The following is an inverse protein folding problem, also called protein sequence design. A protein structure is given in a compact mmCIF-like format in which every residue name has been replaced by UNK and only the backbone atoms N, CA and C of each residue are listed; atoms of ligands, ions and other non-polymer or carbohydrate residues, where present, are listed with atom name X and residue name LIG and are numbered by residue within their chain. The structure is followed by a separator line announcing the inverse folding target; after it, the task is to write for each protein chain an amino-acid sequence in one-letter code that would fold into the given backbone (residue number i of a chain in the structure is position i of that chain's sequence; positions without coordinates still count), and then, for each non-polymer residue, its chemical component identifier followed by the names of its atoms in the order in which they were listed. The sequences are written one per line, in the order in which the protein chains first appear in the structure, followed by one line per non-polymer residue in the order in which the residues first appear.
data_IF_238483226251
#
_entry.id   IF_238483226251
#
_cell.length_a   1.000
_cell.length_b   1.000
_cell.length_c   1.000
_cell.angle_alpha   90.00
_cell.angle_beta   90.00
_cell.angle_gamma   90.00
#
_symmetry.space_group_name_H-M   'P 1'
#
loop_
_entity.id
_entity.type
_entity.pdbx_description
1 polymer ?
#
# COMPACT_ATOMS: atom_id res chain seq x y z
N UNK A 1 64.54 17.29 46.93
CA UNK A 1 63.52 17.56 46.20
C UNK A 1 63.19 16.73 45.02
N UNK A 2 61.92 16.12 45.20
CA UNK A 2 61.27 14.98 44.53
C UNK A 2 60.42 15.55 43.58
N UNK A 3 60.29 16.00 42.36
CA UNK A 3 58.89 15.88 40.93
C UNK A 3 58.49 14.64 40.79
N UNK A 4 57.36 14.66 41.49
CA UNK A 4 56.08 13.76 40.69
C UNK A 4 56.00 14.00 39.34
N UNK A 5 55.93 12.85 39.07
CA UNK A 5 55.22 13.09 37.06
C UNK A 5 53.71 12.36 37.29
N UNK A 6 52.90 13.24 36.97
CA UNK A 6 51.40 12.97 36.60
C UNK A 6 51.63 11.72 35.65
N UNK A 7 51.39 11.09 35.04
CA UNK A 7 51.01 10.27 33.93
C UNK A 7 49.48 10.35 33.45
N UNK A 8 48.73 11.29 33.04
CA UNK A 8 47.84 10.97 31.97
C UNK A 8 46.97 9.93 31.46
N UNK A 9 46.30 9.22 32.07
CA UNK A 9 45.59 7.99 30.92
C UNK A 9 44.52 9.01 30.17
N UNK A 10 44.57 8.73 28.86
CA UNK A 10 43.73 8.88 27.76
C UNK A 10 42.76 7.95 27.50
N UNK A 11 41.11 8.17 28.20
CA UNK A 11 40.37 7.05 28.07
C UNK A 11 39.94 7.47 26.50
N UNK A 12 40.25 7.01 25.65
CA UNK A 12 39.56 6.49 24.56
C UNK A 12 37.86 6.09 24.69
N UNK A 13 37.33 6.66 24.74
CA UNK A 13 36.01 6.26 24.51
C UNK A 13 35.42 5.81 22.84
N UNK A 14 35.63 5.01 22.08
CA UNK A 14 35.29 4.09 20.90
C UNK A 14 33.57 4.18 21.26
N UNK A 15 33.23 5.02 20.62
CA UNK A 15 31.36 5.42 20.34
C UNK A 15 31.51 4.72 19.24
N UNK A 16 30.74 3.19 19.41
CA UNK A 16 30.42 2.26 18.33
C UNK A 16 29.23 2.75 17.82
N UNK A 17 29.07 3.17 16.81
CA UNK A 17 27.91 3.45 16.14
C UNK A 17 27.43 2.25 15.53
N UNK A 18 26.53 1.78 16.26
CA UNK A 18 26.04 0.98 15.72
C UNK A 18 24.87 1.31 14.86
N UNK A 19 25.34 0.86 13.19
CA UNK A 19 24.14 0.62 12.46
C UNK A 19 24.01 -0.43 12.72
N UNK A 20 22.35 0.48 12.98
CA UNK A 20 20.75 0.03 12.73
C UNK A 20 20.32 -0.59 11.39
N UNK A 21 20.44 -2.02 10.77
CA UNK A 21 20.01 -2.42 9.69
C UNK A 21 18.37 -2.27 9.68
N UNK A 22 18.12 -0.90 9.21
CA UNK A 22 16.65 -0.98 8.70
C UNK A 22 16.18 -1.99 8.06
N UNK A 23 15.64 -2.71 9.40
CA UNK A 23 15.02 -3.80 8.32
C UNK A 23 14.22 -3.50 7.28
N UNK A 24 14.25 -4.10 6.51
CA UNK A 24 13.30 -3.83 4.81
C UNK A 24 12.00 -3.77 5.34
N UNK A 25 10.99 -2.74 5.25
CA UNK A 25 9.82 -2.48 5.74
C UNK A 25 8.59 -3.29 5.02
N UNK A 26 8.17 -4.43 5.56
CA UNK A 26 7.07 -5.35 5.13
C UNK A 26 6.35 -4.51 3.77
N UNK A 27 6.71 -5.21 2.70
CA UNK A 27 5.56 -4.14 1.21
C UNK A 27 4.09 -4.97 1.04
N UNK A 28 3.48 -3.89 1.48
CA UNK A 28 2.27 -3.93 1.15
C UNK A 28 1.80 -3.44 0.01
N UNK A 29 1.12 -4.31 -1.49
CA UNK A 29 0.93 -3.80 -2.96
C UNK A 29 -0.66 -3.62 -2.85
N UNK A 30 -0.67 -2.32 -3.16
CA UNK A 30 -2.57 -2.05 -3.52
C UNK A 30 -2.48 -2.04 -5.48
N UNK A 31 -3.16 -2.92 -5.32
CA UNK A 31 -3.21 -3.15 -6.82
C UNK A 31 -4.76 -2.80 -7.07
N UNK A 32 -4.92 -2.35 -8.42
CA UNK A 32 -6.44 -1.66 -8.74
C UNK A 32 -6.19 -0.70 -9.59
N UNK A 33 -7.29 -0.14 -9.86
CA UNK A 33 -7.70 0.87 -10.93
C UNK A 33 -7.54 2.26 -10.33
N UNK A 34 -8.66 3.35 -10.53
CA UNK A 34 -8.30 4.73 -10.65
C UNK A 34 -8.93 4.81 -8.92
N UNK A 35 -9.51 4.48 -8.75
CA UNK A 35 -9.68 4.79 -7.11
C UNK A 35 -8.45 3.86 -6.15
N UNK A 36 -7.65 2.95 -6.33
CA UNK A 36 -6.39 2.85 -6.10
C UNK A 36 -5.02 4.10 -6.55
N UNK A 37 -4.91 4.26 -7.59
CA UNK A 37 -4.35 5.34 -8.07
C UNK A 37 -4.33 6.53 -7.42
N UNK A 38 -5.99 6.63 -6.68
CA UNK A 38 -6.31 8.08 -6.25
C UNK A 38 -7.64 9.22 -7.26
N UNK A 39 -7.07 9.07 -8.69
CA UNK A 39 -7.44 9.37 -9.46
C UNK A 39 -8.28 8.79 -10.47
N UNK A 40 -8.89 9.70 -11.66
CA UNK A 40 -8.94 9.16 -13.00
C UNK A 40 -7.95 9.65 -14.19
N UNK A 41 -8.46 9.61 -15.42
CA UNK A 41 -7.71 10.06 -16.25
C UNK A 41 -8.41 11.48 -16.78
N UNK A 42 -9.45 12.29 -16.55
CA UNK A 42 -10.02 13.15 -16.73
C UNK A 42 -9.06 14.22 -15.84
N UNK A 43 -9.50 15.48 -17.08
CA UNK A 43 -8.41 17.27 -16.99
C UNK A 43 -9.21 17.88 -15.54
N UNK A 44 -10.72 17.62 -14.95
CA UNK A 44 -11.12 17.66 -14.18
C UNK A 44 -11.18 16.77 -12.65
N UNK A 45 -11.38 17.72 -11.36
CA UNK A 45 -11.41 16.65 -9.82
C UNK A 45 -12.08 15.82 -9.83
N UNK A 46 -11.06 14.77 -10.62
CA UNK A 46 -11.61 13.02 -10.90
C UNK A 46 -11.16 12.31 -9.66
N UNK A 47 -10.73 12.71 -8.58
CA UNK A 47 -9.94 11.81 -7.55
C UNK A 47 -9.34 13.08 -6.94
N UNK A 48 -7.81 12.61 -5.90
CA UNK A 48 -7.01 13.42 -5.18
C UNK A 48 -5.74 12.64 -5.44
N UNK A 49 -4.61 13.37 -5.27
CA UNK A 49 -3.50 13.54 -5.55
C UNK A 49 -2.72 11.84 -4.77
N UNK A 50 -1.62 11.83 -5.35
CA UNK A 50 -1.30 10.09 -4.58
C UNK A 50 -0.97 10.13 -3.23
N UNK A 51 -0.63 11.23 -2.68
CA UNK A 51 -0.20 11.55 -1.28
C UNK A 51 -1.48 11.25 -0.30
N UNK A 52 -3.01 11.83 -0.62
CA UNK A 52 -4.10 11.58 -0.32
C UNK A 52 -4.65 10.15 -0.57
N UNK A 53 -4.30 9.44 -1.59
CA UNK A 53 -5.05 8.64 -1.98
C UNK A 53 -4.49 6.97 -0.84
N UNK A 54 -6.01 6.49 -0.93
CA UNK A 54 -6.06 5.42 0.17
C UNK A 54 -4.44 4.61 0.57
N UNK A 55 -3.84 4.08 -0.34
CA UNK A 55 -2.16 3.45 0.01
C UNK A 55 -1.30 4.32 0.97
N UNK A 56 -1.86 5.84 0.53
CA UNK A 56 -0.74 6.38 1.35
C UNK A 56 -1.04 6.92 2.54
N UNK A 57 -2.09 7.13 2.53
CA UNK A 57 -3.01 6.99 4.18
C UNK A 57 -2.77 6.11 5.29
N UNK A 58 -3.34 4.89 4.75
CA UNK A 58 -3.06 3.30 4.79
C UNK A 58 -1.74 3.51 5.46
N UNK A 59 -0.65 3.35 4.74
CA UNK A 59 0.77 3.69 5.20
C UNK A 59 1.06 4.52 6.26
N UNK A 60 0.75 5.54 6.07
CA UNK A 60 1.00 6.59 7.53
C UNK A 60 0.10 6.11 8.63
N UNK A 61 -1.23 5.46 8.58
CA UNK A 61 -1.94 5.26 9.59
C UNK A 61 -1.72 3.65 10.02
N UNK A 62 -0.74 2.85 9.43
CA UNK A 62 0.13 1.90 9.76
C UNK A 62 1.03 2.19 10.53
N UNK A 63 2.03 2.98 10.16
CA UNK A 63 3.40 3.53 10.50
C UNK A 63 3.00 4.31 12.40
N UNK A 64 1.85 5.05 11.92
CA UNK A 64 1.67 5.69 13.67
C UNK A 64 1.34 4.84 14.51
N UNK A 65 0.90 3.48 14.55
CA UNK A 65 0.15 2.11 15.20
C UNK A 65 2.02 1.55 15.61
N UNK A 66 2.92 1.87 14.97
CA UNK A 66 4.57 1.60 14.92
C UNK A 66 4.49 0.06 13.97
N UNK A 67 3.84 0.00 12.93
CA UNK A 67 3.85 -0.88 11.63
C UNK A 67 4.52 -0.30 10.95
N UNK A 68 6.12 -0.89 10.73
CA UNK A 68 7.16 -0.62 9.69
C UNK A 68 6.71 -0.97 8.14
N UNK A 69 5.64 -0.59 7.49
CA UNK A 69 5.79 -0.96 6.58
C UNK A 69 5.62 0.02 5.23
N UNK A 70 5.31 -0.13 4.36
CA UNK A 70 5.83 0.92 2.46
C UNK A 70 4.33 0.08 2.41
N UNK A 71 3.74 0.80 1.76
CA UNK A 71 2.37 0.89 0.94
C UNK A 71 2.62 1.00 -0.75
N UNK A 72 3.17 0.29 -1.48
CA UNK A 72 3.21 0.90 -2.92
C UNK A 72 1.75 0.74 -3.64
N UNK A 73 1.78 2.17 -4.22
CA UNK A 73 0.48 2.12 -4.52
C UNK A 73 0.48 1.71 -6.11
N UNK A 74 0.26 0.55 -6.60
CA UNK A 74 0.35 0.13 -7.92
C UNK A 74 -1.26 0.22 -8.62
N UNK A 75 -1.90 0.97 -8.29
CA UNK A 75 -3.34 2.00 -9.14
C UNK A 75 -3.07 2.29 -10.23
N UNK A 76 -3.72 1.85 -11.25
CA UNK A 76 -3.62 2.05 -12.92
C UNK A 76 -5.10 2.45 -13.30
N UNK A 77 -5.48 4.24 -13.72
CA UNK A 77 -6.55 4.67 -13.96
C UNK A 77 -6.88 3.64 -15.01
N UNK A 78 -8.44 3.26 -15.18
CA UNK A 78 -9.08 3.03 -16.38
C UNK A 78 -8.58 1.22 -16.58
N UNK A 79 -8.20 0.32 -15.33
CA UNK A 79 -7.48 -0.44 -15.61
C UNK A 79 -8.95 -1.72 -15.75
N UNK A 80 -8.31 -2.69 -16.50
CA UNK A 80 -9.57 -3.87 -16.09
C UNK A 80 -8.80 -4.85 -15.34
N UNK A 81 -9.59 -6.18 -14.81
CA UNK A 81 -8.88 -6.87 -14.36
C UNK A 81 -7.78 -8.01 -15.11
N UNK A 82 -8.32 -7.93 -16.24
CA UNK A 82 -7.22 -8.94 -17.27
C UNK A 82 -6.37 -8.21 -17.24
N UNK A 83 -6.38 -6.43 -17.18
CA UNK A 83 -4.64 -5.43 -17.19
C UNK A 83 -3.98 -5.77 -15.85
N UNK A 84 -4.68 -5.69 -14.94
CA UNK A 84 -4.39 -5.95 -13.30
C UNK A 84 -3.47 -7.44 -13.30
N UNK A 85 -4.07 -8.37 -13.83
CA UNK A 85 -3.20 -9.77 -14.02
C UNK A 85 -2.20 -9.69 -14.84
N UNK A 86 -2.24 -8.96 -16.06
CA UNK A 86 -1.20 -9.30 -16.78
C UNK A 86 0.06 -8.22 -16.14
N UNK A 87 -0.34 -7.25 -15.16
CA UNK A 87 1.03 -6.70 -14.58
C UNK A 87 1.64 -6.81 -13.28
N UNK A 88 0.91 -7.97 -12.62
CA UNK A 88 0.95 -8.63 -11.34
C UNK A 88 2.30 -9.11 -10.79
N UNK A 89 2.85 -9.57 -12.16
CA UNK A 89 4.46 -9.74 -11.68
C UNK A 89 5.61 -9.50 -11.54
N UNK A 90 5.13 -8.49 -12.23
CA UNK A 90 6.00 -6.79 -11.81
C UNK A 90 5.58 -5.88 -10.71
N UNK A 91 4.69 -5.78 -10.47
CA UNK A 91 3.61 -5.10 -8.92
C UNK A 91 3.93 -6.12 -8.12
N UNK A 92 3.97 -7.72 -7.56
CA UNK A 92 4.73 -7.73 -6.53
C UNK A 92 6.44 -7.88 -6.35
N UNK A 93 6.82 -7.56 -5.71
CA UNK A 93 8.36 -7.19 -4.95
C UNK A 93 8.40 -8.59 -4.50
N UNK A 94 9.87 -8.92 -4.39
CA UNK A 94 10.17 -10.16 -3.20
C UNK A 94 9.65 -10.13 -2.22
N UNK A 95 9.28 -8.64 -1.86
CA UNK A 95 9.58 -8.52 0.31
C UNK A 95 8.02 -8.55 -0.26
N UNK A 96 7.09 -8.43 -0.92
CA UNK A 96 5.72 -8.27 -0.72
C UNK A 96 4.96 -9.56 0.02
N UNK A 97 4.27 -8.70 1.05
CA UNK A 97 3.23 -9.80 1.92
C UNK A 97 1.89 -10.12 1.92
N UNK A 98 1.58 -8.54 1.44
CA UNK A 98 0.10 -8.65 1.38
C UNK A 98 -0.36 -7.73 0.03
N UNK A 99 -1.17 -8.05 -0.40
CA UNK A 99 -1.63 -7.96 -1.84
C UNK A 99 -3.16 -6.90 -1.59
N UNK A 100 -3.43 -5.64 -1.32
CA UNK A 100 -5.00 -5.26 -1.23
C UNK A 100 -5.29 -5.37 -3.05
N UNK A 101 -6.34 -6.18 -3.43
CA UNK A 101 -7.03 -6.16 -4.53
C UNK A 101 -8.29 -5.22 -4.49
N UNK A 102 -8.25 -4.38 -5.49
CA UNK A 102 -9.39 -3.86 -5.68
C UNK A 102 -9.95 -3.90 -7.13
N UNK A 103 -10.41 -4.54 -7.27
CA UNK A 103 -11.33 -4.87 -8.91
C UNK A 103 -12.31 -3.54 -8.76
N UNK A 104 -12.19 -3.51 -10.16
CA UNK A 104 -12.88 -2.35 -10.49
C UNK A 104 -14.64 -2.54 -11.94
N UNK A 105 -15.11 -1.59 -11.71
CA UNK A 105 -15.90 -1.93 -13.08
C UNK A 105 -15.95 -1.34 -13.92
N UNK A 106 -14.24 -1.37 -14.18
CA UNK A 106 -13.89 -0.84 -15.82
C UNK A 106 -14.33 -2.74 -16.68
N UNK A 107 -14.46 -3.72 -16.35
CA UNK A 107 -14.34 -4.99 -17.25
C UNK A 107 -16.03 -4.87 -17.12
N UNK A 108 -16.79 -4.42 -16.84
CA UNK A 108 -18.34 -3.87 -17.53
C UNK A 108 -18.40 -2.45 -18.33
N UNK A 109 -17.74 -1.52 -18.07
CA UNK A 109 -17.61 -0.40 -18.94
C UNK A 109 -16.65 -0.63 -20.42
N UNK A 110 -16.01 -1.90 -20.28
CA UNK A 110 -15.19 -2.25 -21.73
C UNK A 110 -15.92 -3.47 -22.12
N UNK A 111 -16.90 -4.10 -22.40
CA UNK A 111 -17.77 -4.95 -22.99
C UNK A 111 -17.56 -6.09 -22.32
N UNK A 112 -17.39 -5.88 -20.58
CA UNK A 112 -17.27 -7.51 -19.97
C UNK A 112 -15.96 -8.10 -19.93
N UNK A 113 -16.08 -9.14 -19.74
CA UNK A 113 -14.52 -10.03 -19.60
C UNK A 113 -14.56 -11.31 -18.41
N UNK A 114 -13.87 -11.90 -18.19
CA UNK A 114 -14.10 -12.83 -17.38
C UNK A 114 -13.62 -11.98 -15.59
N UNK A 115 -14.30 -11.04 -14.98
CA UNK A 115 -13.49 -10.49 -13.94
C UNK A 115 -13.82 -11.25 -13.05
N UNK A 116 -14.34 -12.25 -12.67
CA UNK A 116 -14.20 -13.93 -11.34
C UNK A 116 -13.09 -13.82 -11.91
N UNK A 117 -12.74 -14.75 -13.07
CA UNK A 117 -12.13 -15.64 -13.37
C UNK A 117 -9.75 -14.77 -13.66
N UNK A 118 -10.32 -13.58 -13.65
CA UNK A 118 -9.07 -12.78 -13.89
C UNK A 118 -9.12 -12.40 -11.98
N UNK A 119 -9.91 -12.05 -11.11
CA UNK A 119 -9.41 -12.01 -9.72
C UNK A 119 -9.24 -13.34 -9.25
N UNK A 120 -9.78 -14.21 -9.19
CA UNK A 120 -9.20 -15.92 -9.01
C UNK A 120 -7.79 -16.34 -9.25
N UNK A 121 -7.55 -15.43 -10.90
CA UNK A 121 -6.32 -15.82 -11.23
C UNK A 121 -4.90 -14.85 -10.15
N UNK A 122 -5.58 -13.73 -10.03
CA UNK A 122 -4.46 -13.26 -8.69
C UNK A 122 -4.56 -13.40 -8.22
N UNK A 123 -5.44 -13.90 -7.21
CA UNK A 123 -5.44 -14.47 -5.81
C UNK A 123 -4.23 -15.91 -5.95
N UNK A 124 -4.90 -16.89 -6.58
CA UNK A 124 -3.86 -17.91 -6.98
C UNK A 124 -1.85 -17.79 -7.28
N UNK A 125 -2.25 -16.56 -8.20
CA UNK A 125 -0.71 -15.88 -8.14
C UNK A 125 0.22 -15.58 -7.26
N UNK A 126 -0.47 -14.81 -6.78
CA UNK A 126 -0.35 -14.35 -4.77
C UNK A 126 -0.61 -15.16 -4.37
N UNK A 127 -0.96 -16.59 -3.78
CA UNK A 127 -0.86 -17.31 -2.84
C UNK A 127 0.35 -18.36 -3.38
N UNK A 128 0.65 -18.39 -4.63
CA UNK A 128 1.57 -19.66 -4.75
C UNK A 128 3.30 -18.91 -4.59
N UNK A 129 3.21 -17.49 -4.38
CA UNK A 129 4.18 -16.87 -3.95
C UNK A 129 3.74 -16.13 -2.29
N UNK A 130 3.62 -17.10 -1.63
CA UNK A 130 2.82 -16.88 0.07
C UNK A 130 2.29 -15.12 0.31
N UNK A 131 1.79 -14.96 -0.75
CA UNK A 131 1.19 -13.09 -0.34
C UNK A 131 0.01 -13.54 0.04
N UNK A 132 -0.57 -12.67 1.21
CA UNK A 132 -1.67 -12.90 1.70
C UNK A 132 -2.69 -11.99 0.45
N UNK A 133 -4.01 -12.11 0.33
CA UNK A 133 -4.58 -11.28 -0.33
C UNK A 133 -5.90 -10.90 0.11
N UNK A 134 -6.33 -9.22 0.54
CA UNK A 134 -6.91 -8.52 0.50
C UNK A 134 -8.30 -7.89 0.16
N UNK A 135 -9.20 -8.44 -0.28
CA UNK A 135 -9.76 -7.62 -1.16
C UNK A 135 -10.32 -6.32 -0.45
N UNK A 136 -10.69 -5.75 -1.71
CA UNK A 136 -10.95 -4.38 -1.33
C UNK A 136 -12.60 -4.01 -2.57
N UNK A 137 -13.62 -4.63 -2.54
CA UNK A 137 -14.43 -4.68 -3.44
C UNK A 137 -15.37 -3.99 -3.49
N UNK A 138 -15.84 -3.62 -2.12
CA UNK A 138 -16.88 -2.33 -2.04
C UNK A 138 -16.91 -0.69 -1.60
N UNK A 139 -16.02 -0.24 -1.95
CA UNK A 139 -16.08 0.99 -1.91
C UNK A 139 -16.70 2.45 -1.40
N UNK A 140 -17.96 1.74 -2.43
CA UNK A 140 -18.86 1.97 -2.11
C UNK A 140 -19.29 2.21 -0.95
N UNK A 141 -19.80 1.36 -0.57
CA UNK A 141 -20.50 1.08 0.86
C UNK A 141 -19.68 1.68 2.15
N UNK A 142 -18.64 2.24 1.77
CA UNK A 142 -17.54 2.37 2.59
C UNK A 142 -17.47 3.71 2.88
N UNK A 143 -17.43 4.32 1.70
CA UNK A 143 -17.00 5.75 1.68
C UNK A 143 -18.15 6.98 0.58
N UNK A 144 -19.27 5.97 0.41
CA UNK A 144 -20.23 6.47 -0.51
C UNK A 144 -20.55 8.05 -0.63
N UNK A 145 -20.82 8.02 0.58
CA UNK A 145 -20.98 9.67 0.77
C UNK A 145 -19.88 11.04 0.48
N UNK A 146 -18.60 10.44 0.22
CA UNK A 146 -17.53 11.08 -0.08
C UNK A 146 -17.28 10.64 -1.72
N UNK A 147 -18.08 10.61 -2.09
CA UNK A 147 -17.83 10.74 -4.06
C UNK A 147 -17.51 11.63 -4.39
N UNK A 148 -17.47 12.33 -5.49
CA UNK A 148 -17.33 13.06 -6.41
C UNK A 148 -18.06 13.66 -7.54
N UNK A 149 -18.46 14.83 -8.02
CA UNK A 149 -19.65 14.65 -8.68
C UNK A 149 -19.28 13.71 -9.99
N UNK A 150 -18.70 13.09 -10.24
CA UNK A 150 -18.25 12.18 -11.43
C UNK A 150 -19.14 11.05 -11.12
N UNK A 151 -19.53 10.73 -9.87
CA UNK A 151 -20.15 9.41 -9.39
C UNK A 151 -18.94 7.96 -9.23
N UNK A 152 -17.63 8.48 -9.16
CA UNK A 152 -16.91 7.32 -9.39
C UNK A 152 -15.77 6.96 -8.41
N UNK A 153 -15.77 8.47 -7.96
CA UNK A 153 -14.36 9.03 -7.42
C UNK A 153 -14.63 9.49 -6.37
N UNK A 154 -13.43 9.22 -5.51
CA UNK A 154 -13.69 9.87 -3.89
C UNK A 154 -13.15 10.22 -3.24
N UNK A 155 -13.00 11.76 -2.40
CA UNK A 155 -12.27 13.52 -1.87
C UNK A 155 -10.97 12.01 -1.09
N UNK A 156 -10.64 13.20 -0.21
CA UNK A 156 -9.61 12.62 0.47
C UNK A 156 -10.35 11.91 1.68
N UNK A 157 -11.19 12.38 2.50
CA UNK A 157 -11.81 11.92 3.55
C UNK A 157 -12.40 10.24 2.82
N UNK A 158 -12.79 10.25 1.70
CA UNK A 158 -13.49 9.27 1.50
C UNK A 158 -11.73 8.17 1.42
N UNK A 159 -11.16 9.04 0.55
CA UNK A 159 -9.76 7.78 1.19
C UNK A 159 -9.45 7.44 2.36
N UNK A 160 -9.29 8.24 3.54
CA UNK A 160 -9.05 8.00 4.34
C UNK A 160 -9.92 6.99 5.12
N UNK A 161 -11.26 6.87 4.83
CA UNK A 161 -12.45 6.01 5.04
C UNK A 161 -11.72 4.47 4.64
N UNK A 162 -11.17 4.52 3.42
CA UNK A 162 -10.84 3.34 2.47
C UNK A 162 -9.74 2.95 3.72
N UNK A 163 -8.50 3.72 4.18
CA UNK A 163 -7.32 3.45 5.26
C UNK A 163 -8.21 3.02 6.23
N UNK A 164 -8.57 3.17 6.76
CA UNK A 164 -9.01 2.75 7.95
C UNK A 164 -9.80 1.80 8.31
N UNK A 165 -10.37 1.26 7.18
CA UNK A 165 -11.40 0.14 6.62
C UNK A 165 -9.97 -0.94 6.47
N UNK A 166 -9.27 -1.27 5.39
CA UNK A 166 -8.32 -1.90 5.05
C UNK A 166 -7.26 -2.09 6.56
N UNK A 167 -6.88 -1.00 7.40
CA UNK A 167 -5.74 -1.43 8.33
C UNK A 167 -5.65 -2.28 9.31
N UNK A 168 -6.90 -2.87 9.61
CA UNK A 168 -7.54 -4.04 10.45
C UNK A 168 -6.55 -5.53 9.75
N UNK A 169 -7.04 -5.43 8.81
CA UNK A 169 -7.26 -6.48 7.58
C UNK A 169 -5.48 -6.67 7.08
N UNK A 170 -5.24 -6.25 6.87
CA UNK A 170 -4.04 -5.41 6.48
C UNK A 170 -2.86 -6.06 7.87
N UNK A 171 -3.09 -5.98 8.98
CA UNK A 171 -2.52 -5.94 9.54
C UNK A 171 -2.50 -7.40 10.01
N UNK A 172 -4.01 -7.78 10.40
CA UNK A 172 -4.30 -9.62 10.16
C UNK A 172 -3.76 -10.50 8.98
N UNK A 173 -3.45 -9.47 7.62
CA UNK A 173 -2.73 -10.38 6.94
C UNK A 173 -1.39 -10.60 7.07
N UNK A 174 -0.68 -10.25 7.73
CA UNK A 174 0.84 -9.88 8.07
C UNK A 174 1.83 -8.90 8.03
N UNK A 175 1.02 -8.34 7.66
CA UNK A 175 1.85 -6.59 7.04
C UNK A 175 2.99 -6.24 8.31
N UNK A 176 2.60 -6.36 9.60
CA UNK A 176 3.04 -5.86 10.51
C UNK A 176 4.19 -6.79 11.70
N UNK A 177 4.59 -8.07 10.55
CA UNK A 177 5.48 -8.82 11.17
C UNK A 177 6.77 -8.14 11.52
#
# INVERSE_FOLDING_TARGET
MAKAGWAGLAFTTVFGAALATAGQAAEVVALGASNTAGRGRGATPDGVDRPQAYPAQLERLLQAQGCRVRVANAGVAGNTTAQMLARLPKALGKDTRVLILQPGGNDQRRGGGDTGDNVEAIKQFAAARGVAVVMFDQPGRIAGRFRLPDGQHFSAEGHALFASHLAPQVVSAGACR
#
